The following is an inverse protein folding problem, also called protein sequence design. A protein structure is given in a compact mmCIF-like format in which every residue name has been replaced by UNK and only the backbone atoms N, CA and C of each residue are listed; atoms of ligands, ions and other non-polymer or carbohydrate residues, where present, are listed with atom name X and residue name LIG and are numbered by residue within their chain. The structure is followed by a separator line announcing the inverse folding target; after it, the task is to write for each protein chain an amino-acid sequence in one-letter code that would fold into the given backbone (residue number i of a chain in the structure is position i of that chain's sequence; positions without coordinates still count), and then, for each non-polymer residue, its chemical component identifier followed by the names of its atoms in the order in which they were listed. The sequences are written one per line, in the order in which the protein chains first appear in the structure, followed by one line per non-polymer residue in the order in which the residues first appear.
data_IF_253793155632
#
_entry.id   IF_253793155632
#
_cell.length_a   1.000
_cell.length_b   1.000
_cell.length_c   1.000
_cell.angle_alpha   90.00
_cell.angle_beta   90.00
_cell.angle_gamma   90.00
#
_symmetry.space_group_name_H-M   'P 1'
#
loop_
_entity.id
_entity.type
_entity.pdbx_description
1 polymer ?
#
# COMPACT_ATOMS: atom_id res chain seq x y z
N UNK A 1 -33.47 30.77 18.77
CA UNK A 1 -33.44 30.23 17.09
C UNK A 1 -32.08 30.73 16.37
N UNK A 2 -31.65 32.11 16.32
CA UNK A 2 -30.50 32.22 15.63
C UNK A 2 -29.34 31.76 16.31
N UNK A 3 -29.05 31.71 17.29
CA UNK A 3 -27.78 30.94 18.16
C UNK A 3 -27.90 29.40 18.05
N UNK A 4 -28.62 28.83 17.77
CA UNK A 4 -28.85 27.14 17.29
C UNK A 4 -28.50 26.95 16.40
N UNK A 5 -29.01 27.84 15.13
CA UNK A 5 -28.54 27.81 13.74
C UNK A 5 -27.24 27.90 13.40
N UNK A 6 -26.65 28.92 14.25
CA UNK A 6 -25.26 29.76 14.28
C UNK A 6 -24.05 28.60 14.78
N UNK A 7 -24.42 27.62 15.69
CA UNK A 7 -23.94 26.32 15.99
C UNK A 7 -23.44 25.21 15.60
N UNK A 8 -24.83 25.09 14.63
CA UNK A 8 -25.17 23.67 13.53
C UNK A 8 -24.23 24.13 12.50
N UNK A 9 -24.21 25.34 11.71
CA UNK A 9 -23.27 25.62 10.64
C UNK A 9 -22.10 25.58 11.42
N UNK A 10 -21.19 26.24 12.25
CA UNK A 10 -19.99 26.33 12.46
C UNK A 10 -19.87 24.62 12.72
N UNK A 11 -20.23 23.63 13.77
CA UNK A 11 -20.26 22.21 13.48
C UNK A 11 -20.05 21.11 12.21
N UNK A 12 -20.71 21.61 11.20
CA UNK A 12 -20.54 21.04 9.62
C UNK A 12 -19.01 21.81 9.13
N UNK A 13 -19.15 22.83 9.26
CA UNK A 13 -17.74 23.65 8.54
C UNK A 13 -16.86 23.32 9.71
N UNK A 14 -16.62 22.71 10.24
CA UNK A 14 -15.25 21.74 10.93
C UNK A 14 -15.12 20.32 10.06
N UNK A 15 -16.05 19.94 9.40
CA UNK A 15 -15.42 18.72 9.07
C UNK A 15 -15.44 18.87 7.33
N UNK A 16 -14.90 19.82 6.98
CA UNK A 16 -14.61 20.04 5.60
C UNK A 16 -13.08 20.39 5.22
N UNK A 17 -12.28 20.32 6.36
CA UNK A 17 -10.64 20.32 6.04
C UNK A 17 -10.05 19.13 6.53
N UNK A 18 -10.69 17.82 6.50
CA UNK A 18 -9.77 16.78 6.45
C UNK A 18 -9.19 16.78 5.03
N UNK A 19 -8.37 17.70 3.99
CA UNK A 19 -7.66 17.24 3.18
C UNK A 19 -7.56 15.99 3.33
N UNK A 20 -8.06 14.96 2.72
CA UNK A 20 -7.14 13.76 2.28
C UNK A 20 -5.95 13.51 1.57
N UNK A 21 -5.28 13.67 2.38
CA UNK A 21 -3.96 13.52 2.11
C UNK A 21 -3.73 11.90 1.37
N UNK A 22 -3.49 12.24 0.26
CA UNK A 22 -3.44 10.75 -0.86
C UNK A 22 -2.39 10.02 0.00
N UNK A 23 -2.53 8.70 0.93
CA UNK A 23 -1.54 8.50 1.74
C UNK A 23 -0.42 7.81 0.43
N UNK A 24 0.21 8.07 0.40
CA UNK A 24 1.41 7.44 -0.81
C UNK A 24 1.75 6.10 -0.73
N UNK A 25 1.31 5.42 -1.80
CA UNK A 25 0.95 4.03 -1.88
C UNK A 25 2.82 3.37 -2.04
N UNK A 26 2.62 1.93 -1.38
CA UNK A 26 4.09 1.13 -1.28
C UNK A 26 3.55 -0.17 -2.09
N UNK A 27 3.86 -0.53 -2.97
CA UNK A 27 4.20 -1.99 -2.89
C UNK A 27 4.93 -3.32 -2.44
N UNK A 28 4.37 -4.15 -1.92
CA UNK A 28 5.15 -5.68 -1.57
C UNK A 28 5.22 -6.42 -2.02
N UNK A 29 6.12 -7.00 -1.95
CA UNK A 29 6.14 -7.96 -3.26
C UNK A 29 7.23 -9.36 -2.46
N UNK A 30 6.09 -10.31 -1.97
CA UNK A 30 6.71 -11.45 -1.61
C UNK A 30 6.86 -12.54 -2.29
N UNK A 31 7.73 -13.73 -2.36
CA UNK A 31 8.14 -14.84 -3.15
C UNK A 31 6.99 -15.95 -2.76
N UNK A 32 6.47 -16.23 -1.41
CA UNK A 32 5.44 -17.20 -0.96
C UNK A 32 4.65 -16.63 0.01
N UNK A 33 3.75 -17.25 0.27
CA UNK A 33 3.12 -17.23 1.51
C UNK A 33 3.36 -18.67 2.30
N UNK A 34 3.70 -19.95 2.03
CA UNK A 34 4.18 -21.16 2.40
C UNK A 34 4.78 -21.26 3.64
N UNK A 35 6.51 -20.14 3.23
CA UNK A 35 7.32 -20.17 4.27
C UNK A 35 6.65 -19.44 5.48
N UNK A 36 6.78 -19.46 6.77
CA UNK A 36 6.53 -18.51 7.85
C UNK A 36 7.35 -17.24 7.55
N UNK A 37 8.82 -17.41 7.73
CA UNK A 37 9.34 -16.37 7.45
C UNK A 37 9.01 -15.22 6.66
N UNK A 38 8.58 -15.13 5.38
CA UNK A 38 7.83 -14.09 4.70
C UNK A 38 6.23 -14.00 4.62
N UNK A 39 5.59 -14.48 5.63
CA UNK A 39 4.55 -13.96 5.71
C UNK A 39 4.40 -13.01 7.17
N UNK A 40 5.90 -13.34 8.07
CA UNK A 40 5.91 -12.43 9.17
C UNK A 40 7.19 -11.30 8.41
N UNK A 41 7.65 -11.43 7.26
CA UNK A 41 8.29 -10.38 6.95
C UNK A 41 7.76 -9.29 5.84
N UNK A 42 6.37 -9.77 4.94
CA UNK A 42 5.56 -9.06 4.61
C UNK A 42 4.64 -8.27 5.85
N UNK A 43 4.13 -9.35 6.72
CA UNK A 43 3.30 -8.72 7.51
C UNK A 43 3.56 -7.40 8.59
N UNK A 44 4.87 -7.76 9.24
CA UNK A 44 5.80 -6.53 9.94
C UNK A 44 6.17 -5.31 8.67
N UNK A 45 6.25 -5.48 7.38
CA UNK A 45 6.57 -4.39 6.51
C UNK A 45 5.38 -3.35 6.28
N UNK A 46 4.09 -4.33 6.33
CA UNK A 46 2.67 -3.55 6.15
C UNK A 46 2.64 -2.94 7.44
N UNK A 47 2.49 -3.48 8.17
CA UNK A 47 2.59 -2.72 9.82
C UNK A 47 3.25 -2.10 9.87
N UNK A 48 4.59 -1.45 9.57
CA UNK A 48 4.99 -0.30 10.29
C UNK A 48 4.52 0.59 8.69
N UNK A 49 5.06 0.14 7.73
CA UNK A 49 4.45 0.96 6.38
C UNK A 49 2.99 2.05 6.78
N UNK A 50 2.19 1.05 6.92
CA UNK A 50 1.19 1.25 7.86
C UNK A 50 0.88 2.72 8.59
N UNK A 51 1.82 2.53 9.60
CA UNK A 51 1.61 2.95 10.76
C UNK A 51 2.49 4.32 10.68
N UNK A 52 3.00 4.45 9.55
CA UNK A 52 3.69 5.70 9.13
C UNK A 52 3.44 5.92 8.26
N UNK A 53 2.13 6.06 8.00
CA UNK A 53 0.90 6.64 7.29
C UNK A 53 0.94 6.18 5.59
N UNK A 54 1.26 5.35 4.98
CA UNK A 54 1.34 4.77 3.69
C UNK A 54 0.20 4.08 3.74
N UNK A 55 -0.41 3.86 2.18
CA UNK A 55 -1.36 3.05 2.29
C UNK A 55 -0.81 1.61 1.41
N UNK A 56 -0.62 0.55 1.45
CA UNK A 56 0.28 -0.56 1.26
C UNK A 56 -0.48 -1.81 0.47
N UNK A 57 0.06 -2.39 -0.57
CA UNK A 57 -0.57 -3.07 -1.57
C UNK A 57 0.64 -4.28 -1.58
N UNK A 58 0.53 -5.48 -0.58
CA UNK A 58 1.20 -6.49 -0.20
C UNK A 58 0.72 -8.04 -1.05
N UNK A 59 1.60 -8.57 -1.72
CA UNK A 59 0.96 -9.40 -2.41
C UNK A 59 2.34 -10.81 -2.51
N UNK A 60 1.81 -12.15 -2.83
CA UNK A 60 2.85 -13.18 -2.80
C UNK A 60 2.52 -14.05 -3.81
N UNK A 61 3.70 -14.17 -4.34
CA UNK A 61 3.70 -14.93 -6.10
C UNK A 61 3.87 -16.02 -6.09
N UNK A 62 3.85 -16.62 -4.60
CA UNK A 62 3.66 -18.26 -4.33
C UNK A 62 4.93 -19.17 -5.89
N UNK A 63 6.32 -18.40 -5.53
CA UNK A 63 7.23 -18.65 -6.26
C UNK A 63 6.78 -19.26 -7.64
N UNK A 64 6.01 -18.41 -8.47
CA UNK A 64 6.01 -17.74 -9.46
C UNK A 64 6.58 -16.99 -9.90
N UNK A 65 7.42 -16.98 -10.76
CA UNK A 65 8.12 -15.58 -11.75
C UNK A 65 7.01 -14.86 -12.29
N UNK A 66 6.47 -14.92 -13.40
CA UNK A 66 5.49 -14.40 -14.19
C UNK A 66 4.43 -13.49 -13.19
N UNK A 67 3.55 -14.62 -12.25
CA UNK A 67 3.11 -13.56 -11.03
C UNK A 67 3.81 -13.03 -10.44
N UNK A 68 4.66 -12.68 -9.99
CA UNK A 68 5.35 -12.05 -9.47
C UNK A 68 5.64 -10.61 -10.67
N UNK A 69 6.02 -10.78 -11.45
CA UNK A 69 6.35 -9.75 -12.84
C UNK A 69 4.70 -9.12 -13.09
N UNK A 70 4.02 -9.84 -12.72
CA UNK A 70 2.51 -9.46 -13.15
C UNK A 70 2.55 -8.57 -12.34
N UNK A 71 2.58 -8.64 -11.01
CA UNK A 71 2.22 -7.95 -10.03
C UNK A 71 3.01 -6.88 -9.19
N UNK A 72 3.97 -7.09 -9.76
CA UNK A 72 4.97 -5.59 -9.72
C UNK A 72 4.52 -4.63 -11.03
N UNK A 73 4.01 -4.77 -12.50
CA UNK A 73 3.07 -4.45 -13.16
C UNK A 73 2.08 -3.67 -12.38
N UNK A 74 1.15 -4.23 -11.79
CA UNK A 74 -0.03 -4.17 -11.09
C UNK A 74 0.28 -2.75 -10.43
N UNK A 75 1.04 -3.05 -9.40
CA UNK A 75 1.48 -2.01 -8.31
C UNK A 75 1.96 -0.88 -9.33
N UNK A 76 2.26 -0.57 -9.95
CA UNK A 76 3.27 0.52 -10.92
C UNK A 76 2.40 0.82 -11.30
N UNK A 77 1.18 0.32 -12.08
CA UNK A 77 0.16 0.96 -12.79
C UNK A 77 -0.98 1.52 -11.92
N UNK A 78 -0.64 0.66 -10.26
CA UNK A 78 -1.66 0.84 -9.19
C UNK A 78 -1.53 2.22 -8.68
N UNK A 79 -0.39 2.83 -8.79
CA UNK A 79 0.11 4.11 -8.20
C UNK A 79 1.17 3.74 -7.14
N UNK A 80 1.87 3.02 -6.99
CA UNK A 80 2.83 2.90 -6.33
C UNK A 80 4.20 3.81 -6.21
N UNK A 81 4.79 4.70 -5.38
CA UNK A 81 5.37 5.14 -5.57
C UNK A 81 6.72 4.68 -5.12
N UNK A 82 6.90 3.49 -4.35
CA UNK A 82 7.80 2.45 -3.97
C UNK A 82 7.29 1.44 -3.85
N UNK A 83 8.70 0.18 -4.68
CA UNK A 83 8.45 -1.00 -4.57
C UNK A 83 9.32 -1.37 -3.74
N UNK A 84 8.96 -2.32 -2.47
CA UNK A 84 9.81 -3.64 -2.02
C UNK A 84 9.40 -4.82 -2.20
N UNK A 85 10.48 -4.98 -2.44
CA UNK A 85 10.54 -6.61 -3.37
C UNK A 85 11.23 -7.25 -2.72
N UNK A 86 10.83 -8.76 -2.26
CA UNK A 86 11.76 -10.19 -2.51
C UNK A 86 11.26 -10.87 -3.54
N UNK A 87 12.66 -10.67 -4.40
CA UNK A 87 12.42 -11.44 -5.50
C UNK A 87 12.29 -13.26 -5.69
N UNK A 88 11.92 -13.82 -6.67
CA UNK A 88 12.18 -14.93 -6.63
C UNK A 88 13.46 -15.14 -7.52
N UNK A 89 13.50 -14.27 -8.36
CA UNK A 89 14.54 -14.46 -9.73
C UNK A 89 14.45 -12.92 -10.59
N UNK A 90 15.47 -12.41 -9.34
CA UNK A 90 16.09 -10.59 -10.24
C UNK A 90 16.43 -10.52 -11.57
N UNK A 91 16.39 -11.31 -11.86
CA UNK A 91 17.16 -11.42 -13.52
C UNK A 91 15.83 -10.90 -14.33
N UNK A 92 14.74 -11.64 -13.66
CA UNK A 92 13.58 -11.85 -13.96
C UNK A 92 12.86 -10.30 -14.41
N UNK A 93 13.31 -9.09 -13.56
CA UNK A 93 12.64 -8.15 -13.57
C UNK A 93 13.03 -6.93 -14.18
N UNK A 94 13.94 -7.00 -15.34
CA UNK A 94 14.36 -6.26 -15.96
C UNK A 94 13.60 -6.04 -16.84
N UNK A 95 12.56 -6.79 -16.95
CA UNK A 95 11.36 -6.57 -17.99
C UNK A 95 10.11 -5.66 -17.55
N UNK A 96 10.37 -5.13 -16.05
CA UNK A 96 8.88 -4.43 -15.60
C UNK A 96 9.81 -3.16 -14.86
N UNK A 97 11.23 -2.89 -14.47
CA UNK A 97 12.03 -2.11 -13.40
C UNK A 97 13.08 -1.35 -14.69
#
# INVERSE_FOLDING_TARGET
MKKILSLLLVAVMMFATVSALAADKVGVAMPTNSLQRWNQDGANMKAQLEAAGYEVDLQYANNDVATQVSQLENMILGGAEVLVIASIDGSALGTVL
#
